data_IF_117708424103
#
_entry.id   IF_117708424103
#
_cell.length_a   1.000
_cell.length_b   1.000
_cell.length_c   1.000
_cell.angle_alpha   90.00
_cell.angle_beta   90.00
_cell.angle_gamma   90.00
#
_symmetry.space_group_name_H-M   'P 1'
#
loop_
_entity.id
_entity.type
_entity.pdbx_description
1 polymer ?
#
# COMPACT_ATOMS: atom_id res chain seq x y z
N UNK A 1 -13.48 -35.19 5.81
CA UNK A 1 -14.16 -34.42 6.16
C UNK A 1 -13.23 -33.41 6.99
N UNK A 2 -13.44 -32.53 7.13
CA UNK A 2 -13.11 -31.19 7.68
C UNK A 2 -13.16 -31.26 9.19
N UNK A 3 -14.24 -31.53 9.50
CA UNK A 3 -14.33 -31.83 11.16
C UNK A 3 -13.18 -32.80 11.59
N UNK A 4 -13.18 -33.62 10.56
CA UNK A 4 -11.77 -35.00 11.34
C UNK A 4 -10.55 -34.48 11.31
N UNK A 5 -10.19 -33.39 10.59
CA UNK A 5 -8.85 -33.23 10.37
C UNK A 5 -7.99 -32.84 11.78
N UNK A 6 -7.09 -33.68 12.11
CA UNK A 6 -6.12 -33.64 13.22
C UNK A 6 -5.33 -32.59 13.40
N UNK A 7 -4.27 -32.33 14.44
CA UNK A 7 -3.60 -31.61 14.31
C UNK A 7 -2.22 -32.28 13.71
N UNK A 8 -2.05 -33.22 13.38
CA UNK A 8 -1.03 -33.91 12.60
C UNK A 8 -1.13 -33.70 10.94
N UNK A 9 -2.43 -33.33 10.64
CA UNK A 9 -2.59 -33.21 9.60
C UNK A 9 -2.32 -31.75 9.09
N UNK A 10 -2.77 -30.86 9.52
CA UNK A 10 -2.37 -29.20 9.86
C UNK A 10 -0.91 -29.28 9.97
N UNK A 11 0.07 -30.25 10.98
CA UNK A 11 1.57 -30.38 10.43
C UNK A 11 1.95 -30.37 9.13
N UNK A 12 1.20 -31.39 8.85
CA UNK A 12 1.49 -32.22 7.33
C UNK A 12 1.48 -31.07 6.36
N UNK A 13 0.55 -30.39 6.24
CA UNK A 13 0.50 -29.74 5.31
C UNK A 13 0.75 -28.42 5.45
N UNK A 14 1.32 -28.04 6.35
CA UNK A 14 2.13 -26.66 6.79
C UNK A 14 3.69 -27.34 6.28
N UNK A 15 3.74 -27.93 6.84
CA UNK A 15 5.40 -28.81 6.57
C UNK A 15 5.01 -28.92 4.90
N UNK A 16 4.45 -29.61 4.17
CA UNK A 16 4.60 -29.50 2.81
C UNK A 16 4.57 -27.99 2.18
N UNK A 17 3.90 -27.01 2.89
CA UNK A 17 4.34 -26.02 2.16
C UNK A 17 5.35 -25.13 2.69
N UNK A 18 6.28 -25.55 3.14
CA UNK A 18 7.26 -25.22 3.66
C UNK A 18 8.05 -25.77 2.99
N UNK A 19 8.44 -27.22 2.23
CA UNK A 19 9.21 -27.64 1.70
C UNK A 19 8.69 -27.27 0.02
N UNK A 20 7.51 -26.63 -0.20
CA UNK A 20 7.41 -25.88 -1.51
C UNK A 20 7.93 -24.52 -1.45
N UNK A 21 9.01 -24.04 -0.54
CA UNK A 21 9.55 -22.94 -0.56
C UNK A 21 8.51 -21.28 0.29
N UNK A 22 7.55 -21.93 0.72
CA UNK A 22 6.83 -20.64 1.61
C UNK A 22 7.48 -20.47 2.52
N UNK A 23 7.78 -18.76 2.73
CA UNK A 23 8.24 -18.20 3.42
C UNK A 23 7.74 -18.47 5.09
N UNK A 24 8.53 -17.85 5.71
CA UNK A 24 7.80 -17.83 7.31
C UNK A 24 6.89 -16.98 7.80
N UNK A 25 6.39 -16.08 7.02
CA UNK A 25 5.92 -14.90 6.90
C UNK A 25 4.46 -15.27 6.26
N UNK A 26 4.61 -16.16 4.74
CA UNK A 26 3.93 -16.71 4.31
C UNK A 26 3.21 -17.58 4.66
N UNK A 27 3.84 -18.27 5.42
CA UNK A 27 3.21 -19.24 6.62
C UNK A 27 2.56 -19.43 7.86
N UNK A 28 2.91 -18.24 8.23
CA UNK A 28 1.81 -17.73 9.51
C UNK A 28 0.46 -16.78 8.98
N UNK A 29 0.60 -16.09 7.59
CA UNK A 29 -0.55 -16.17 6.62
C UNK A 29 -1.16 -17.13 6.59
N UNK A 30 -0.87 -18.06 6.03
CA UNK A 30 -1.92 -19.69 5.30
C UNK A 30 -2.28 -19.73 6.79
N UNK A 31 -1.32 -20.06 7.95
CA UNK A 31 -2.09 -20.39 9.36
C UNK A 31 -3.33 -19.29 9.93
N UNK A 32 -3.08 -18.26 9.41
CA UNK A 32 -4.31 -17.17 10.13
C UNK A 32 -5.70 -17.16 9.24
N UNK A 33 -5.27 -17.63 8.00
CA UNK A 33 -6.39 -17.76 7.33
C UNK A 33 -7.24 -18.89 7.51
N UNK A 34 -6.82 -20.06 7.81
CA UNK A 34 -7.25 -21.46 8.11
C UNK A 34 -7.87 -21.04 9.47
N UNK A 35 -7.44 -20.15 10.35
CA UNK A 35 -7.70 -19.73 11.97
C UNK A 35 -9.09 -19.06 11.83
N UNK A 36 -9.10 -18.23 10.87
CA UNK A 36 -10.28 -17.58 10.34
C UNK A 36 -11.26 -18.22 9.85
N UNK A 37 -10.77 -19.10 8.97
CA UNK A 37 -12.08 -20.10 8.46
C UNK A 37 -12.90 -20.70 9.35
N UNK A 38 -11.51 -21.98 9.95
CA UNK A 38 -12.29 -22.63 11.28
C UNK A 38 -13.46 -21.80 12.29
N UNK A 39 -13.00 -21.12 12.55
CA UNK A 39 -13.48 -19.60 13.49
C UNK A 39 -15.01 -19.34 12.82
N UNK A 40 -14.80 -19.39 11.28
CA UNK A 40 -16.08 -18.63 10.52
C UNK A 40 -16.92 -20.02 11.13
N UNK A 41 -16.55 -21.30 10.39
CA UNK A 41 -17.24 -22.52 10.33
C UNK A 41 -17.89 -23.02 11.72
N UNK A 42 -17.34 -22.59 13.19
CA UNK A 42 -17.65 -22.99 13.96
C UNK A 42 -18.98 -21.69 14.32
N UNK A 43 -18.64 -20.49 14.10
CA UNK A 43 -20.01 -19.59 14.46
C UNK A 43 -20.98 -19.62 13.75
N UNK A 44 -21.33 -20.11 12.61
CA UNK A 44 -22.07 -20.80 11.86
C UNK A 44 -22.64 -21.85 12.33
N UNK A 45 -21.89 -22.89 12.97
CA UNK A 45 -22.49 -24.11 13.40
C UNK A 45 -22.45 -25.46 11.99
N UNK A 46 -21.60 -24.79 11.11
CA UNK A 46 -21.25 -25.79 10.21
C UNK A 46 -20.16 -26.88 10.31
N UNK A 47 -19.29 -26.62 11.28
CA UNK A 47 -18.31 -27.56 11.38
C UNK A 47 -17.57 -26.84 12.57
N UNK A 48 -17.53 -27.29 13.14
CA UNK A 48 -16.48 -28.14 14.69
C UNK A 48 -15.43 -28.66 14.99
N UNK A 49 -13.86 -27.64 14.40
CA UNK A 49 -12.80 -27.77 15.10
C UNK A 49 -11.89 -27.33 15.42
N UNK A 50 -11.09 -27.71 16.73
CA UNK A 50 -10.43 -27.36 17.58
C UNK A 50 -8.76 -27.46 17.01
N UNK A 51 -8.61 -28.47 16.45
CA UNK A 51 -7.47 -28.20 16.43
C UNK A 51 -6.54 -27.50 15.71
N UNK A 52 -6.52 -26.73 14.97
CA UNK A 52 -5.91 -25.63 14.03
C UNK A 52 -5.52 -24.62 15.56
N UNK A 53 -6.25 -24.26 16.37
CA UNK A 53 -5.72 -23.81 17.71
C UNK A 53 -4.40 -24.01 18.40
N UNK A 54 -4.00 -25.25 18.36
CA UNK A 54 -3.47 -26.09 18.88
C UNK A 54 -1.89 -25.96 18.15
N UNK A 55 -1.87 -25.62 16.89
CA UNK A 55 -1.11 -25.08 15.69
C UNK A 55 -0.11 -23.66 16.04
N UNK A 56 1.19 -23.71 16.65
CA UNK A 56 1.71 -22.69 16.89
C UNK A 56 2.33 -22.15 15.73
N UNK A 57 1.82 -20.48 15.35
CA UNK A 57 2.76 -19.77 14.29
C UNK A 57 3.81 -19.61 13.84
N UNK A 58 4.53 -19.75 12.84
CA UNK A 58 6.37 -19.60 13.07
C UNK A 58 6.51 -18.28 13.39
N UNK A 59 7.81 -18.06 14.03
CA UNK A 59 8.39 -16.95 14.48
C UNK A 59 8.58 -16.10 13.41
N UNK A 60 8.10 -14.89 13.04
CA UNK A 60 8.49 -14.78 11.66
C UNK A 60 9.13 -13.15 12.70
N UNK A 61 10.61 -12.66 11.95
CA UNK A 61 11.26 -11.62 12.48
C UNK A 61 10.65 -10.37 12.07
N UNK A 62 10.61 -9.61 12.98
CA UNK A 62 9.98 -8.45 13.09
C UNK A 62 11.49 -7.47 12.05
N UNK A 63 11.09 -7.05 11.05
CA UNK A 63 12.11 -6.52 9.89
C UNK A 63 11.40 -4.67 10.15
N UNK A 64 11.66 -4.22 10.98
CA UNK A 64 11.21 -2.90 11.01
C UNK A 64 11.41 -2.49 9.31
N UNK A 65 10.30 -1.84 8.90
CA UNK A 65 10.21 -1.17 7.63
C UNK A 65 11.22 0.27 7.88
N UNK A 66 12.09 -0.41 7.18
CA UNK A 66 13.12 1.19 7.18
C UNK A 66 12.42 1.95 5.74
N UNK A 67 12.40 2.99 6.51
CA UNK A 67 11.95 4.28 5.60
C UNK A 67 12.89 4.45 4.76
N UNK A 68 12.36 4.94 3.62
CA UNK A 68 13.70 5.74 2.24
C UNK A 68 14.45 6.85 3.20
N UNK A 69 15.36 7.21 2.63
CA UNK A 69 16.13 8.60 3.10
C UNK A 69 15.53 9.66 2.17
N UNK A 70 15.34 10.92 2.56
CA UNK A 70 15.06 12.02 1.68
C UNK A 70 15.54 11.56 0.53
N UNK A 71 16.93 11.72 0.00
CA UNK A 71 17.43 11.77 -0.81
C UNK A 71 17.32 10.30 -1.87
N UNK A 72 17.03 9.21 -0.98
CA UNK A 72 16.27 7.91 -1.93
C UNK A 72 15.03 8.01 -2.64
N UNK A 73 13.88 8.88 -1.70
CA UNK A 73 12.92 9.30 -1.90
C UNK A 73 12.73 10.63 -3.10
N UNK A 74 13.60 11.60 -3.42
CA UNK A 74 13.69 12.18 -4.06
C UNK A 74 14.33 11.71 -5.55
N UNK A 75 14.98 10.51 -5.44
CA UNK A 75 15.86 10.13 -6.70
C UNK A 75 14.67 9.38 -7.19
N UNK A 76 13.76 8.34 -6.09
CA UNK A 76 12.45 7.73 -6.93
C UNK A 76 11.89 9.01 -7.37
N UNK A 77 11.37 9.80 -7.07
CA UNK A 77 10.55 10.62 -8.13
C UNK A 77 11.53 11.29 -9.09
N UNK A 78 12.62 11.34 -9.33
CA UNK A 78 13.29 11.84 -9.90
C UNK A 78 13.58 10.59 -11.56
N UNK A 79 13.65 9.69 -11.05
CA UNK A 79 13.77 7.81 -11.92
C UNK A 79 12.22 7.78 -12.48
N UNK A 80 11.26 8.52 -12.02
CA UNK A 80 10.42 8.05 -12.50
C UNK A 80 9.94 9.13 -14.23
N UNK A 81 10.58 10.13 -13.45
CA UNK A 81 10.91 11.14 -14.71
C UNK A 81 11.47 10.80 -16.10
N UNK A 82 12.96 10.12 -15.76
CA UNK A 82 14.33 9.65 -16.77
C UNK A 82 14.21 8.47 -17.20
N UNK A 83 13.65 7.63 -16.08
CA UNK A 83 12.86 5.81 -16.47
C UNK A 83 11.98 5.59 -17.47
N UNK A 84 11.40 6.65 -17.72
CA UNK A 84 9.93 6.18 -18.61
C UNK A 84 10.45 6.55 -20.32
N UNK A 85 9.34 6.51 -21.10
CA UNK A 85 9.56 6.85 -22.28
C UNK A 85 8.99 8.30 -22.70
N UNK A 86 8.91 9.40 -21.79
CA UNK A 86 8.28 10.24 -21.18
C UNK A 86 6.63 10.67 -22.01
N UNK A 87 5.95 9.51 -21.86
CA UNK A 87 4.31 9.10 -22.39
C UNK A 87 3.26 9.28 -20.92
N UNK A 88 2.21 9.47 -21.26
CA UNK A 88 1.42 9.73 -20.35
C UNK A 88 1.24 9.04 -18.97
N UNK A 89 1.86 7.75 -19.55
CA UNK A 89 2.00 6.62 -18.48
C UNK A 89 3.21 7.01 -17.46
N UNK A 90 4.25 7.42 -17.73
CA UNK A 90 5.08 8.09 -16.81
C UNK A 90 4.56 9.16 -16.07
N UNK A 91 4.33 10.35 -16.59
CA UNK A 91 3.21 11.23 -15.64
C UNK A 91 2.12 10.98 -14.84
N UNK A 92 1.80 10.43 -14.76
CA UNK A 92 0.24 9.63 -14.46
C UNK A 92 1.41 9.21 -13.12
N UNK A 93 2.47 7.56 -13.14
CA UNK A 93 2.97 7.45 -12.52
C UNK A 93 4.11 8.14 -11.26
N UNK A 94 4.50 9.50 -11.92
CA UNK A 94 5.57 10.00 -11.56
C UNK A 94 4.16 11.06 -10.23
N UNK A 95 3.04 10.92 -10.81
CA UNK A 95 1.96 12.04 -10.22
C UNK A 95 1.76 11.01 -8.50
N UNK A 96 0.95 9.96 -9.23
CA UNK A 96 0.65 8.70 -8.21
C UNK A 96 1.80 8.83 -7.18
N UNK A 97 2.73 8.60 -7.49
CA UNK A 97 4.34 8.45 -6.05
C UNK A 97 4.11 9.72 -5.85
N UNK A 98 4.26 10.73 -5.90
CA UNK A 98 4.19 11.92 -5.80
C UNK A 98 2.62 11.93 -4.28
N UNK A 99 1.55 11.79 -4.93
CA UNK A 99 0.88 11.69 -3.64
C UNK A 99 1.27 10.48 -2.72
N UNK A 100 1.85 9.72 -3.07
CA UNK A 100 2.16 8.87 -1.87
C UNK A 100 3.12 9.18 -0.81
N UNK A 101 4.39 9.88 -1.38
CA UNK A 101 5.08 10.66 -0.56
C UNK A 101 5.06 11.80 0.30
N UNK A 102 4.38 12.75 -0.70
CA UNK A 102 3.81 14.01 -0.75
C UNK A 102 2.77 14.54 0.69
N UNK A 103 1.81 13.31 0.47
CA UNK A 103 0.46 13.10 1.54
C UNK A 103 0.20 11.85 2.15
N UNK A 104 1.40 11.45 1.86
CA UNK A 104 1.14 10.00 2.87
C UNK A 104 0.03 9.10 2.62
N UNK A 105 -0.23 9.40 1.61
CA UNK A 105 -1.95 8.06 1.28
C UNK A 105 -1.47 6.85 0.79
N UNK A 106 -2.21 6.35 1.37
CA UNK A 106 -2.04 4.39 0.72
C UNK A 106 -2.68 4.52 -0.50
N UNK A 107 -1.78 3.40 -1.01
CA UNK A 107 -2.13 3.11 -2.76
C UNK A 107 -3.30 3.17 -3.15
N UNK A 108 -4.24 2.32 -2.25
CA UNK A 108 -5.53 2.62 -2.61
C UNK A 108 -6.41 3.65 -2.40
N UNK A 109 -5.96 4.66 -1.79
CA UNK A 109 -6.42 5.84 -1.33
C UNK A 109 -6.47 7.01 -2.41
N UNK A 110 -4.96 6.80 -3.42
CA UNK A 110 -4.81 7.52 -4.02
C UNK A 110 -5.60 6.71 -5.46
N UNK A 111 -5.53 5.82 -5.61
CA UNK A 111 -6.10 4.97 -7.00
C UNK A 111 -7.48 5.34 -6.69
N UNK A 112 -8.04 5.68 -5.42
CA UNK A 112 -9.44 5.76 -5.61
C UNK A 112 -10.51 7.51 -5.94
N UNK A 113 -9.13 8.20 -5.56
CA UNK A 113 -9.46 9.28 -6.57
C UNK A 113 -10.19 9.61 -7.97
N UNK A 114 -11.52 10.14 -7.25
CA UNK A 114 -12.47 10.51 -9.17
C UNK A 114 -11.43 12.13 -9.41
N UNK A 115 -11.38 12.46 -10.94
CA UNK A 115 -11.03 13.42 -11.92
C UNK A 115 -12.02 14.79 -11.15
N UNK A 116 -13.43 14.70 -10.16
CA UNK A 116 -13.81 15.72 -9.74
C UNK A 116 -13.18 15.76 -8.19
N UNK A 117 -12.49 14.98 -7.72
CA UNK A 117 -11.82 15.03 -6.33
C UNK A 117 -10.58 16.01 -6.66
N UNK A 118 -10.12 16.06 -8.23
CA UNK A 118 -9.08 17.03 -7.79
C UNK A 118 -9.11 18.25 -6.46
N UNK A 119 -8.17 18.58 -5.59
CA UNK A 119 -8.45 19.78 -5.10
C UNK A 119 -8.44 20.92 -5.85
N UNK A 120 -9.03 22.19 -5.52
CA UNK A 120 -8.61 23.27 -6.55
C UNK A 120 -7.94 24.08 -5.34
N UNK A 121 -7.91 23.49 -3.71
CA UNK A 121 -7.37 23.76 -2.99
C UNK A 121 -5.97 23.22 -2.37
N UNK A 122 -5.05 24.37 -1.19
CA UNK A 122 -4.20 23.47 -0.76
C UNK A 122 -4.52 22.22 0.65
N UNK A 123 -6.12 21.78 0.45
CA UNK A 123 -5.65 20.63 0.99
C UNK A 123 -6.85 19.57 0.33
N UNK A 124 -7.17 18.50 0.45
CA UNK A 124 -7.55 17.53 0.06
C UNK A 124 -8.73 16.79 1.02
N UNK A 125 -9.80 16.17 0.98
CA UNK A 125 -10.57 15.24 1.69
C UNK A 125 -10.33 13.97 1.31
N UNK A 126 -9.47 13.30 2.51
CA UNK A 126 -9.41 11.36 1.99
C UNK A 126 -10.20 10.27 2.65
N UNK A 127 -10.89 9.77 1.67
CA UNK A 127 -12.04 9.00 1.92
C UNK A 127 -10.83 7.16 2.94
N UNK A 128 -11.25 7.22 4.04
CA UNK A 128 -10.10 5.98 4.81
C UNK A 128 -11.21 5.23 5.30
N UNK A 129 -10.92 4.05 5.64
CA UNK A 129 -11.44 2.55 6.38
C UNK A 129 -12.60 3.23 7.12
N UNK A 130 -13.97 2.75 6.54
CA UNK A 130 -14.64 2.36 7.40
C UNK A 130 -15.42 3.95 7.20
N UNK A 131 -15.79 4.25 6.17
CA UNK A 131 -15.98 6.23 5.44
C UNK A 131 -15.42 7.05 6.25
N UNK A 132 -14.26 6.98 7.64
CA UNK A 132 -13.29 8.07 8.03
C UNK A 132 -12.83 8.94 6.69
N UNK A 133 -13.24 10.34 7.31
CA UNK A 133 -12.83 11.22 6.55
C UNK A 133 -11.30 11.88 7.13
N UNK A 134 -10.61 12.37 6.82
CA UNK A 134 -9.25 13.34 6.92
C UNK A 134 -8.69 14.45 6.19
N UNK A 135 -8.57 15.52 6.61
CA UNK A 135 -7.95 16.29 5.76
C UNK A 135 -6.31 15.96 5.10
N UNK A 136 -5.75 16.44 4.10
CA UNK A 136 -4.53 16.25 4.00
C UNK A 136 -3.98 17.38 3.16
N UNK A 137 -3.03 18.13 3.63
CA UNK A 137 -3.02 19.07 2.71
C UNK A 137 -1.78 18.84 1.54
N UNK A 138 -1.87 19.61 0.81
CA UNK A 138 -1.55 19.29 -0.84
C UNK A 138 -0.45 20.89 -1.05
N UNK A 139 0.51 20.21 -1.31
CA UNK A 139 1.80 20.86 -1.69
C UNK A 139 2.12 21.17 -3.62
N UNK A 140 1.99 22.37 -3.68
CA UNK A 140 2.07 23.20 -5.53
C UNK A 140 2.98 22.17 -6.08
N UNK A 141 3.58 21.26 -5.88
CA UNK A 141 4.40 20.56 -6.85
C UNK A 141 3.24 18.65 -7.11
N UNK A 142 2.32 18.46 -6.05
CA UNK A 142 1.46 17.93 -6.27
C UNK A 142 0.28 18.24 -7.45
N UNK A 143 -0.12 19.66 -7.78
CA UNK A 143 -1.03 19.83 -8.33
C UNK A 143 0.03 20.35 -9.80
N UNK A 144 1.17 20.15 -9.77
CA UNK A 144 2.07 20.90 -10.84
C UNK A 144 1.91 19.16 -11.51
N UNK A 145 2.00 17.75 -10.85
CA UNK A 145 2.27 16.55 -11.25
C UNK A 145 1.08 16.31 -11.65
N UNK A 146 -0.31 16.30 -10.99
CA UNK A 146 -1.27 16.00 -11.00
C UNK A 146 -1.67 16.43 -12.44
N UNK A 147 -1.59 18.32 -12.65
CA UNK A 147 -1.90 18.70 -13.91
C UNK A 147 -1.10 18.13 -15.08
N UNK A 148 0.35 17.91 -14.84
CA UNK A 148 0.83 17.41 -15.76
C UNK A 148 0.30 15.96 -16.86
N UNK A 149 -0.28 15.01 -15.79
CA UNK A 149 -0.66 13.92 -16.48
C UNK A 149 -2.13 14.28 -16.96
N UNK A 150 -2.75 14.60 -16.50
CA UNK A 150 -4.47 15.35 -17.00
C UNK A 150 -4.10 15.65 -17.89
N UNK A 151 -3.23 17.10 -18.65
CA UNK A 151 -2.86 17.35 -19.59
C UNK A 151 -2.33 16.10 -21.01
N UNK A 152 -2.32 15.05 -20.48
CA UNK A 152 -1.09 14.40 -21.60
C UNK A 152 -1.89 13.48 -21.28
N UNK A 153 -3.08 13.09 -20.61
CA UNK A 153 -3.97 11.73 -20.69
C UNK A 153 -4.61 11.91 -21.65
N UNK A 154 -4.72 10.61 -22.63
CA UNK A 154 -5.70 10.32 -24.20
C UNK A 154 -6.86 10.08 -23.78
N UNK A 155 -6.89 9.91 -22.28
CA UNK A 155 -8.71 9.70 -22.18
C UNK A 155 -9.48 10.62 -21.76
N UNK A 156 -10.78 11.32 -21.85
CA UNK A 156 -11.24 12.07 -21.79
C UNK A 156 -11.90 12.06 -20.12
N UNK A 157 -11.56 12.96 -19.39
CA UNK A 157 -12.04 12.79 -17.85
C UNK A 157 -12.61 13.75 -17.37
N UNK A 158 -13.90 12.87 -16.94
CA UNK A 158 -15.43 13.87 -16.21
C UNK A 158 -15.27 13.58 -15.29
N UNK A 159 -16.12 14.27 -14.42
CA UNK A 159 -16.10 14.60 -12.95
C UNK A 159 -16.17 12.99 -12.23
N UNK A 160 -16.82 12.35 -12.41
CA UNK A 160 -17.22 10.78 -12.15
C UNK A 160 -16.06 9.73 -12.30
N UNK A 161 -14.83 9.91 -13.29
CA UNK A 161 -14.29 8.97 -13.74
C UNK A 161 -13.23 8.98 -12.68
N UNK A 162 -12.51 7.75 -13.06
CA UNK A 162 -11.09 7.80 -12.28
C UNK A 162 -10.33 8.93 -12.42
N UNK A 163 -9.30 9.16 -11.46
CA UNK A 163 -8.42 10.34 -11.92
C UNK A 163 -7.16 9.52 -12.60
N UNK A 164 -6.70 8.22 -11.81
CA UNK A 164 -5.65 8.18 -12.82
C UNK A 164 -5.96 6.77 -13.79
N UNK A 165 -5.76 6.42 -15.11
CA UNK A 165 -6.75 5.83 -15.98
C UNK A 165 -4.74 4.55 -16.58
N UNK A 166 -5.79 3.23 -16.45
CA UNK A 166 -4.60 2.49 -16.61
C UNK A 166 -4.76 2.23 -18.11
N UNK A 167 -3.72 2.06 -19.27
CA UNK A 167 -3.44 2.02 -20.41
C UNK A 167 -5.03 1.25 -21.45
N UNK A 168 -5.98 0.42 -20.65
CA UNK A 168 -7.31 0.22 -21.28
C UNK A 168 -8.46 0.75 -20.79
N UNK A 169 -8.18 2.40 -20.37
CA UNK A 169 -9.00 3.36 -20.15
C UNK A 169 -10.13 2.97 -18.97
N UNK A 170 -9.94 2.40 -17.76
CA UNK A 170 -10.33 1.80 -16.69
C UNK A 170 -9.38 1.87 -15.59
N UNK A 171 -9.55 2.01 -14.19
CA UNK A 171 -8.75 2.61 -13.09
C UNK A 171 -7.87 2.29 -13.05
N UNK A 172 -6.60 2.94 -13.18
CA UNK A 172 -5.36 2.53 -12.96
C UNK A 172 -5.40 1.04 -11.29
N UNK A 173 -4.63 0.13 -11.61
CA UNK A 173 -4.00 -1.22 -11.07
C UNK A 173 -2.85 -1.03 -9.77
N UNK A 174 -3.25 -1.44 -8.59
CA UNK A 174 -2.08 -0.85 -7.89
C UNK A 174 -0.86 -1.97 -8.36
N UNK A 175 -1.10 -2.93 -9.10
CA UNK A 175 -0.08 -3.58 -9.36
C UNK A 175 1.07 -3.13 -10.31
N UNK A 176 0.28 -2.34 -11.35
CA UNK A 176 1.56 -0.89 -12.11
C UNK A 176 2.28 -0.17 -11.48
N UNK A 177 1.87 0.57 -10.14
CA UNK A 177 2.81 1.54 -9.57
C UNK A 177 3.63 0.36 -8.98
N UNK A 178 3.69 -0.63 -8.29
CA UNK A 178 3.70 -1.62 -7.71
C UNK A 178 5.30 -2.26 -8.79
N UNK A 179 4.77 -2.71 -10.06
CA UNK A 179 5.50 -2.90 -10.97
C UNK A 179 6.70 -1.53 -11.25
N UNK A 180 6.07 -0.40 -11.49
CA UNK A 180 7.45 0.62 -11.72
C UNK A 180 8.05 0.84 -10.41
N UNK A 181 7.32 1.08 -9.35
CA UNK A 181 8.72 1.17 -7.97
C UNK A 181 9.48 -0.22 -7.97
N UNK A 182 9.16 -1.14 -8.83
CA UNK A 182 10.07 -2.22 -8.92
C UNK A 182 11.29 -2.40 -9.15
N UNK A 183 10.63 -1.39 -10.85
CA UNK A 183 11.95 -1.41 -11.66
C UNK A 183 12.93 -0.22 -10.95
N UNK A 184 12.31 0.80 -10.85
CA UNK A 184 12.99 1.93 -10.26
C UNK A 184 13.66 1.88 -8.83
N UNK A 185 13.30 0.45 -8.20
CA UNK A 185 14.43 0.03 -6.89
C UNK A 185 16.00 -0.45 -7.42
N UNK A 186 15.37 -1.28 -8.60
CA UNK A 186 16.31 -2.05 -9.31
C UNK A 186 17.43 -1.24 -10.05
N UNK A 187 17.54 -0.38 -10.74
CA UNK A 187 17.96 0.56 -11.38
C UNK A 187 18.33 1.21 -10.07
N UNK A 188 18.32 1.98 -9.32
CA UNK A 188 18.81 2.95 -7.79
C UNK A 188 19.39 1.76 -6.95
N UNK A 189 19.79 0.13 -7.13
CA UNK A 189 19.91 -0.37 -5.76
C UNK A 189 19.15 -0.13 -4.78
N UNK A 190 17.96 0.07 -4.54
CA UNK A 190 17.16 0.51 -3.35
C UNK A 190 16.76 -1.07 -2.62
N UNK A 191 17.03 -1.21 -1.36
CA UNK A 191 15.99 -2.64 -1.21
C UNK A 191 14.95 -2.84 -1.13
N UNK A 192 14.65 -4.01 -1.17
CA UNK A 192 13.41 -4.90 -1.44
C UNK A 192 11.89 -4.41 -0.63
N UNK A 193 12.18 -3.34 0.31
CA UNK A 193 11.79 -3.21 1.57
C UNK A 193 10.59 -1.72 0.54
N UNK A 194 11.49 -0.93 -0.66
CA UNK A 194 11.66 -0.03 -1.81
C UNK A 194 10.14 0.31 -1.65
N UNK A 195 9.01 0.23 -1.11
CA UNK A 195 7.60 0.13 -1.97
C UNK A 195 6.53 0.87 -1.83
N UNK A 196 5.47 0.96 -2.59
CA UNK A 196 4.67 2.20 -2.61
C UNK A 196 4.52 2.44 -0.83
N UNK A 197 4.62 1.69 0.07
CA UNK A 197 3.81 1.74 1.33
C UNK A 197 5.37 2.19 1.84
N UNK A 198 6.56 1.98 1.75
CA UNK A 198 7.56 2.27 2.26
C UNK A 198 7.54 4.00 2.21
N UNK A 199 7.55 4.78 0.85
CA UNK A 199 7.11 5.98 0.80
C UNK A 199 6.40 6.84 1.79
N UNK A 200 5.35 6.15 1.76
CA UNK A 200 3.95 6.86 2.68
C UNK A 200 5.00 6.44 3.97
N UNK A 201 5.39 5.85 4.98
CA UNK A 201 6.43 5.60 5.49
C UNK A 201 7.12 6.80 6.00
N UNK A 202 8.00 6.72 4.71
CA UNK A 202 9.02 7.93 5.03
C UNK A 202 8.79 9.70 4.76
N UNK A 203 7.02 9.24 4.40
CA UNK A 203 6.81 10.97 4.89
C UNK A 203 6.63 10.84 6.08
N UNK A 204 5.98 9.59 6.85
CA UNK A 204 5.60 10.02 8.19
C UNK A 204 6.89 10.45 8.90
N UNK A 205 8.21 9.66 9.07
CA UNK A 205 9.15 9.77 9.44
C UNK A 205 10.09 11.13 9.20
N UNK A 206 9.69 11.42 7.84
CA UNK A 206 10.16 13.10 7.85
C UNK A 206 9.82 14.15 7.75
N UNK A 207 8.44 14.27 8.34
CA UNK A 207 7.67 14.82 8.36
C UNK A 207 7.70 15.39 10.10
N UNK A 208 8.05 13.88 10.45
CA UNK A 208 8.71 13.97 12.11
C UNK A 208 9.74 14.61 12.60
N UNK A 209 10.65 14.05 11.53
CA UNK A 209 12.12 15.07 11.80
C UNK A 209 12.34 16.63 11.26
N UNK A 210 11.75 16.69 10.65
CA UNK A 210 11.26 18.09 9.91
C UNK A 210 10.42 19.10 11.50
N UNK A 211 9.92 18.06 12.74
CA UNK A 211 9.55 18.96 13.70
C UNK A 211 7.83 18.79 13.71
N UNK A 212 7.07 18.36 12.74
CA UNK A 212 6.04 17.67 13.30
C UNK A 212 5.70 17.23 14.41
N UNK A 213 4.44 17.19 14.44
CA UNK A 213 3.85 17.38 16.00
C UNK A 213 3.27 15.46 15.86
N UNK A 214 3.21 14.23 16.68
CA UNK A 214 3.20 13.32 16.61
C UNK A 214 2.00 13.09 16.09
N UNK A 215 1.06 13.63 16.83
CA UNK A 215 -0.48 13.60 16.94
C UNK A 215 -0.72 14.08 15.36
N UNK A 216 -0.42 15.19 15.14
CA UNK A 216 -1.03 15.42 13.86
C UNK A 216 -0.42 14.73 12.91
N UNK A 217 0.59 14.15 13.03
CA UNK A 217 1.32 13.23 11.43
C UNK A 217 0.19 11.77 11.79
N UNK A 218 -0.13 11.35 12.88
CA UNK A 218 -1.11 10.26 13.09
C UNK A 218 -2.69 10.35 12.39
N UNK A 219 -3.25 11.52 12.64
CA UNK A 219 -4.45 12.06 11.90
C UNK A 219 -3.95 12.42 10.31
N UNK A 220 -3.27 12.73 10.22
CA UNK A 220 -3.05 12.99 8.50
C UNK A 220 -2.75 11.42 7.73
N UNK A 221 -2.31 10.54 8.60
CA UNK A 221 -2.15 9.50 7.99
C UNK A 221 -3.27 8.55 8.30
N UNK A 222 -3.80 8.84 9.10
CA UNK A 222 -5.14 8.19 9.50
C UNK A 222 -5.16 6.78 10.53
N UNK A 223 -4.01 6.62 10.87
CA UNK A 223 -3.84 6.12 12.16
C UNK A 223 -4.49 5.41 13.23
N UNK A 224 -4.84 4.67 13.64
CA UNK A 224 -6.03 4.46 14.59
C UNK A 224 -5.15 3.95 15.99
N UNK A 225 -3.94 3.83 15.72
CA UNK A 225 -3.04 3.29 17.50
C UNK A 225 -1.56 4.04 16.82
N UNK A 226 -1.12 4.00 18.26
CA UNK A 226 0.30 4.37 18.68
C UNK A 226 1.51 3.90 18.05
N UNK A 227 1.07 2.43 18.23
CA UNK A 227 1.79 1.43 17.98
C UNK A 227 2.44 1.18 16.34
N UNK A 228 1.93 2.02 15.65
CA UNK A 228 2.09 2.06 13.99
C UNK A 228 2.76 2.63 13.59
N UNK A 229 3.70 4.00 14.59
CA UNK A 229 4.40 4.86 13.87
C UNK A 229 5.76 5.16 15.28
N UNK A 230 5.93 3.82 15.75
CA UNK A 230 7.08 3.91 16.67
C UNK A 230 8.12 3.01 15.85
#
# INVERSE_FOLDING_TARGET
KLENISVSDFRSYLASRRMGGLTSRSMARVLSTLRSFFKYCDRIECIKNLAIQHIKAPKVPRSLPRPLTEISAMDVLDSVKFMGKGDWTDLRDLAVITLLYGCGLRINEALSLNFGNIPRSDTMVIKGKRGKERLVPILPLIHKTIKNYVDACPFPLKEGDPLFMGIRGKRLNPRSIQLTMEKIRGTLGLPDSATPHSLRHSFATHLLSAGGDLRTIQELLGHKNLSTTQ
#
